data_IF_531259557533
#
_entry.id   IF_531259557533
#
_cell.length_a   1.000
_cell.length_b   1.000
_cell.length_c   1.000
_cell.angle_alpha   90.00
_cell.angle_beta   90.00
_cell.angle_gamma   90.00
#
_symmetry.space_group_name_H-M   'P 1'
#
loop_
_entity.id
_entity.type
_entity.pdbx_description
1 polymer ?
#
# COMPACT_ATOMS: atom_id res chain seq x y z
N UNK A 1 -18.87 -27.98 28.82
CA UNK A 1 -20.07 -27.61 28.15
C UNK A 1 -20.85 -26.75 28.94
N UNK A 2 -21.06 -27.29 30.13
CA UNK A 2 -22.18 -26.75 30.77
C UNK A 2 -21.42 -25.12 31.51
N UNK A 3 -21.05 -25.20 31.73
CA UNK A 3 -20.23 -23.92 32.12
C UNK A 3 -20.34 -22.53 31.54
N UNK A 4 -19.58 -22.92 30.12
CA UNK A 4 -19.86 -22.19 29.37
C UNK A 4 -21.12 -21.24 28.90
N UNK A 5 -21.87 -22.14 28.84
CA UNK A 5 -23.38 -21.89 28.86
C UNK A 5 -23.80 -21.26 29.69
N UNK A 6 -23.28 -21.10 30.64
CA UNK A 6 -23.76 -20.71 32.25
C UNK A 6 -23.11 -18.98 31.84
N UNK A 7 -21.92 -19.29 31.13
CA UNK A 7 -21.68 -17.92 31.38
C UNK A 7 -22.06 -16.88 30.51
N UNK A 8 -22.23 -17.68 28.96
CA UNK A 8 -22.79 -16.87 28.06
C UNK A 8 -24.43 -16.16 28.57
N UNK A 9 -25.44 -17.25 28.88
CA UNK A 9 -26.74 -16.59 29.57
C UNK A 9 -26.85 -15.63 30.62
N UNK A 10 -25.53 -15.67 31.72
CA UNK A 10 -25.51 -14.36 32.57
C UNK A 10 -25.60 -13.19 31.98
N UNK A 11 -23.88 -13.41 31.11
CA UNK A 11 -24.04 -11.94 30.55
C UNK A 11 -24.74 -11.52 28.99
N UNK A 12 -25.91 -12.18 28.59
CA UNK A 12 -27.15 -12.21 28.05
C UNK A 12 -28.04 -11.22 28.88
N UNK A 13 -28.13 -11.82 29.96
CA UNK A 13 -29.16 -11.32 31.13
C UNK A 13 -28.66 -10.16 31.57
N UNK A 14 -27.39 -9.77 31.63
CA UNK A 14 -27.27 -8.33 32.07
C UNK A 14 -27.11 -6.84 30.71
N UNK A 15 -27.55 -7.39 30.17
CA UNK A 15 -27.46 -6.59 28.73
C UNK A 15 -28.85 -6.54 28.20
N UNK A 16 -30.09 -6.76 28.79
CA UNK A 16 -31.52 -7.23 28.35
C UNK A 16 -32.28 -5.56 28.72
N UNK A 17 -31.88 -4.57 29.54
CA UNK A 17 -32.20 -3.57 29.78
C UNK A 17 -31.66 -2.49 29.07
N UNK A 18 -31.75 -1.83 28.30
CA UNK A 18 -31.90 -0.91 27.25
C UNK A 18 -33.07 -0.64 26.33
N UNK A 19 -34.14 0.30 26.34
CA UNK A 19 -34.94 -0.06 25.55
C UNK A 19 -35.14 1.07 24.74
N UNK A 20 -34.94 0.06 23.58
CA UNK A 20 -35.17 0.90 22.19
C UNK A 20 -36.74 1.27 21.93
N UNK A 21 -37.02 2.55 22.23
CA UNK A 21 -38.24 3.47 21.93
C UNK A 21 -37.82 4.50 21.87
N UNK A 22 -37.22 5.37 20.96
CA UNK A 22 -37.37 6.45 20.66
C UNK A 22 -36.52 7.21 19.53
N UNK A 23 -35.99 6.30 18.84
CA UNK A 23 -36.60 7.16 16.89
C UNK A 23 -38.14 6.65 16.22
N UNK A 24 -38.27 7.80 15.84
CA UNK A 24 -39.03 7.85 14.05
C UNK A 24 -40.56 8.80 14.92
N UNK A 25 -40.63 9.58 15.00
CA UNK A 25 -42.03 10.77 14.51
C UNK A 25 -42.05 11.79 15.02
N UNK A 26 -41.64 12.97 14.36
CA UNK A 26 -42.85 14.48 13.62
C UNK A 26 -43.01 15.09 14.48
N UNK A 27 -43.54 16.76 14.29
CA UNK A 27 -42.70 17.52 13.66
C UNK A 27 -42.40 19.17 14.09
N UNK A 28 -41.93 19.98 13.14
CA UNK A 28 -42.00 21.69 13.32
C UNK A 28 -41.98 22.09 14.37
N UNK A 29 -41.72 23.05 15.45
CA UNK A 29 -42.39 24.32 16.31
C UNK A 29 -40.70 25.17 16.45
N UNK A 30 -41.64 26.29 15.86
CA UNK A 30 -40.66 27.48 15.97
C UNK A 30 -39.61 27.98 17.06
N UNK A 31 -38.69 28.70 16.73
CA UNK A 31 -37.78 29.12 17.97
C UNK A 31 -38.38 30.43 18.08
N UNK A 32 -38.33 31.01 19.26
CA UNK A 32 -38.95 32.45 19.56
C UNK A 32 -37.15 33.48 19.53
N UNK A 33 -37.30 34.58 19.50
CA UNK A 33 -36.24 35.02 19.50
C UNK A 33 -35.39 35.87 20.64
N UNK A 34 -34.24 36.46 20.63
CA UNK A 34 -33.38 36.75 21.84
C UNK A 34 -33.94 37.84 22.41
N UNK A 35 -33.93 38.46 23.24
CA UNK A 35 -34.33 39.65 23.88
C UNK A 35 -33.10 40.31 23.73
N UNK A 36 -33.06 41.37 23.23
CA UNK A 36 -32.41 43.16 23.74
C UNK A 36 -32.09 43.85 24.88
N UNK A 37 -31.04 44.04 25.23
CA UNK A 37 -30.96 45.15 26.47
C UNK A 37 -29.62 46.16 26.35
N UNK A 38 -29.40 47.27 25.83
CA UNK A 38 -28.58 48.25 25.64
C UNK A 38 -27.65 48.47 26.55
N UNK A 39 -26.37 49.39 26.19
CA UNK A 39 -25.86 50.20 26.79
C UNK A 39 -24.40 50.24 26.98
N UNK A 40 -23.40 50.91 26.92
CA UNK A 40 -23.17 52.25 26.26
C UNK A 40 -22.08 52.42 25.47
N UNK A 41 -22.04 53.40 24.39
CA UNK A 41 -21.08 53.98 24.01
C UNK A 41 -21.10 55.95 24.45
N UNK A 42 -19.53 56.51 24.71
CA UNK A 42 -19.94 57.97 23.54
C UNK A 42 -18.75 57.49 22.64
N UNK A 43 -18.73 57.60 21.19
CA UNK A 43 -18.68 58.66 20.49
C UNK A 43 -16.74 59.23 20.47
N UNK A 44 -16.49 60.22 19.10
CA UNK A 44 -17.01 59.72 17.42
C UNK A 44 -15.72 60.04 16.80
N UNK A 45 -15.63 60.52 15.51
CA UNK A 45 -15.64 60.58 14.40
C UNK A 45 -14.47 60.70 13.47
N UNK A 46 -14.17 59.28 12.64
CA UNK A 46 -14.03 60.19 10.90
C UNK A 46 -13.66 59.28 9.99
N UNK A 47 -15.19 59.41 9.84
CA UNK A 47 -15.39 58.98 8.05
C UNK A 47 -14.43 58.50 7.15
N UNK A 48 -14.69 57.91 5.14
CA UNK A 48 -15.52 56.30 5.61
C UNK A 48 -15.02 55.48 4.42
N UNK A 49 -15.43 54.06 4.53
CA UNK A 49 -15.66 54.07 2.82
C UNK A 49 -15.66 52.45 3.26
N UNK A 50 -16.41 51.76 1.99
CA UNK A 50 -16.89 50.23 2.41
C UNK A 50 -16.39 48.91 1.61
N UNK A 51 -16.77 47.95 2.39
CA UNK A 51 -16.42 47.13 1.92
C UNK A 51 -17.30 46.44 0.61
N UNK A 52 -16.37 46.02 -0.35
CA UNK A 52 -16.37 45.65 -1.75
C UNK A 52 -16.68 43.95 -1.45
N UNK A 53 -17.13 43.02 -1.91
CA UNK A 53 -17.45 41.83 -2.59
C UNK A 53 -16.40 41.62 -3.43
N UNK A 54 -15.94 40.48 -3.48
CA UNK A 54 -15.94 39.85 -4.51
C UNK A 54 -15.11 38.37 -4.60
N UNK A 55 -15.82 37.36 -5.18
CA UNK A 55 -16.49 36.87 -5.93
C UNK A 55 -15.26 37.00 -7.07
N UNK A 56 -14.31 35.76 -7.69
CA UNK A 56 -13.81 35.19 -8.16
C UNK A 56 -12.48 34.20 -7.29
N UNK A 57 -12.80 33.32 -7.75
CA UNK A 57 -12.35 32.06 -7.37
C UNK A 57 -11.62 31.14 -8.75
N UNK A 58 -11.61 32.24 -9.72
CA UNK A 58 -10.91 31.28 -10.90
C UNK A 58 -10.05 32.24 -11.57
N UNK A 59 -8.36 32.03 -11.34
CA UNK A 59 -7.82 31.87 -12.70
C UNK A 59 -6.44 32.13 -12.00
N UNK A 60 -5.41 31.52 -11.96
CA UNK A 60 -3.86 31.70 -11.33
C UNK A 60 -3.13 30.97 -12.46
N UNK A 61 -2.14 31.72 -13.54
CA UNK A 61 -2.03 31.07 -14.32
C UNK A 61 -0.14 30.01 -13.86
N UNK A 62 -0.18 29.48 -14.93
CA UNK A 62 1.15 28.57 -14.42
C UNK A 62 2.60 29.24 -14.20
N UNK A 63 2.96 29.25 -13.44
CA UNK A 63 4.60 29.20 -12.84
C UNK A 63 5.33 28.52 -13.62
N UNK A 64 6.07 29.22 -14.74
CA UNK A 64 7.20 28.50 -15.15
C UNK A 64 8.10 28.76 -14.20
N UNK A 65 8.86 27.68 -13.79
CA UNK A 65 10.20 27.62 -13.35
C UNK A 65 11.47 28.23 -13.81
N UNK A 66 12.54 28.55 -13.29
CA UNK A 66 13.72 28.78 -14.03
C UNK A 66 14.44 27.85 -14.56
N UNK A 67 15.03 27.66 -15.11
CA UNK A 67 16.06 26.46 -15.84
C UNK A 67 17.60 27.17 -14.91
N UNK A 68 17.92 26.02 -14.43
CA UNK A 68 19.54 26.22 -14.30
C UNK A 68 20.56 26.77 -15.68
N UNK A 69 20.48 27.67 -15.65
CA UNK A 69 22.12 28.27 -16.82
C UNK A 69 23.33 27.24 -16.41
N UNK A 70 23.53 26.12 -17.18
CA UNK A 70 25.18 25.50 -16.90
C UNK A 70 25.79 26.28 -18.44
N UNK A 71 26.94 27.16 -17.84
CA UNK A 71 27.74 27.84 -19.14
C UNK A 71 28.49 26.95 -19.49
N UNK A 72 28.35 27.08 -20.80
CA UNK A 72 29.04 26.45 -21.86
C UNK A 72 30.30 26.99 -22.58
N UNK A 73 31.65 26.86 -21.92
CA UNK A 73 32.62 27.37 -22.22
C UNK A 73 33.02 26.87 -23.85
N UNK A 74 32.90 27.41 -24.88
CA UNK A 74 34.11 27.71 -25.96
C UNK A 74 34.35 26.71 -26.67
N UNK A 75 33.84 26.46 -28.12
CA UNK A 75 34.80 26.66 -29.22
C UNK A 75 35.94 26.11 -29.65
N UNK A 76 36.46 24.87 -30.33
CA UNK A 76 37.19 25.08 -31.15
C UNK A 76 37.51 24.19 -32.75
N UNK A 77 37.31 24.57 -33.53
CA UNK A 77 37.59 24.48 -34.98
C UNK A 77 38.54 23.59 -35.38
N UNK A 78 38.65 22.33 -35.71
CA UNK A 78 39.08 21.72 -37.12
C UNK A 78 40.78 22.12 -37.30
N UNK A 79 41.60 21.21 -36.89
CA UNK A 79 42.44 20.61 -38.53
C UNK A 79 43.70 19.75 -38.04
N UNK A 80 43.60 18.58 -38.29
CA UNK A 80 44.51 18.36 -39.64
C UNK A 80 46.07 18.04 -39.74
N UNK A 81 46.39 16.51 -39.42
CA UNK A 81 47.95 16.40 -39.35
C UNK A 81 48.72 16.91 -38.59
N UNK A 82 49.54 15.73 -38.00
CA UNK A 82 51.04 16.49 -37.37
C UNK A 82 51.31 16.68 -35.87
N UNK A 83 51.88 15.02 -34.95
CA UNK A 83 52.54 14.79 -34.04
C UNK A 83 53.02 16.25 -33.14
N UNK A 84 52.94 16.26 -31.77
CA UNK A 84 53.97 17.44 -31.18
C UNK A 84 54.46 16.23 -29.88
N UNK A 85 55.63 16.66 -30.28
CA UNK A 85 57.00 16.01 -29.58
C UNK A 85 56.84 16.77 -27.91
N UNK A 86 56.89 16.24 -27.15
CA UNK A 86 57.46 16.85 -25.87
C UNK A 86 58.48 16.40 -25.44
N UNK A 87 59.33 16.71 -25.22
CA UNK A 87 60.58 16.90 -24.92
C UNK A 87 60.60 16.79 -23.25
N UNK A 88 61.13 15.98 -22.61
CA UNK A 88 62.17 15.95 -21.48
C UNK A 88 62.88 16.89 -21.15
N UNK A 89 62.98 18.08 -20.09
CA UNK A 89 64.21 18.41 -19.78
C UNK A 89 64.21 18.28 -18.07
N UNK A 90 65.42 17.36 -17.86
CA UNK A 90 66.18 17.51 -16.79
C UNK A 90 66.36 19.01 -16.25
N UNK A 91 66.00 19.74 -14.91
CA UNK A 91 66.59 20.54 -14.14
C UNK A 91 66.12 20.72 -13.11
N UNK A 92 67.02 21.23 -12.04
CA UNK A 92 66.89 20.69 -10.77
C UNK A 92 66.28 21.63 -9.89
N UNK A 93 65.39 22.18 -8.86
CA UNK A 93 65.03 23.08 -8.00
C UNK A 93 64.11 22.68 -6.74
N UNK A 94 64.59 23.06 -5.74
CA UNK A 94 63.79 23.18 -4.64
C UNK A 94 63.06 22.51 -3.55
N UNK A 95 62.89 22.03 -2.76
CA UNK A 95 61.90 21.86 -1.66
C UNK A 95 60.67 22.30 -1.46
N UNK A 96 59.54 21.99 -1.50
CA UNK A 96 58.32 21.83 -0.35
C UNK A 96 57.34 21.57 -1.31
N UNK A 97 56.58 20.63 -0.62
CA UNK A 97 55.67 19.90 -1.10
C UNK A 97 55.00 18.35 -0.65
N UNK A 98 54.25 18.78 0.51
CA UNK A 98 52.95 18.26 0.81
C UNK A 98 53.09 16.96 0.14
N UNK A 99 53.09 15.63 0.84
CA UNK A 99 53.61 14.44 0.78
C UNK A 99 51.43 13.78 1.02
N UNK A 100 50.87 13.98 0.15
CA UNK A 100 49.46 13.47 0.40
C UNK A 100 49.34 11.90 -0.15
N UNK A 101 49.46 10.85 0.12
CA UNK A 101 49.22 9.81 -0.57
C UNK A 101 48.54 9.94 -1.74
N UNK A 102 48.35 9.00 -3.04
CA UNK A 102 47.56 8.86 -3.69
C UNK A 102 46.16 8.46 -3.26
N UNK A 103 45.07 8.97 -3.91
CA UNK A 103 43.56 8.37 -3.48
C UNK A 103 43.55 6.66 -4.10
N UNK A 104 43.74 5.52 -2.73
CA UNK A 104 43.43 4.99 -2.70
C UNK A 104 42.25 4.76 -4.29
N UNK A 105 42.42 4.24 -4.96
CA UNK A 105 41.31 3.42 -5.89
C UNK A 105 40.84 2.36 -5.07
N UNK A 106 39.00 2.59 -4.75
CA UNK A 106 38.44 1.87 -4.13
C UNK A 106 38.42 0.31 -5.09
N UNK A 107 38.41 -0.88 -4.97
CA UNK A 107 38.45 -1.93 -5.73
C UNK A 107 37.32 -1.81 -6.97
N UNK A 108 37.13 -1.99 -7.77
CA UNK A 108 35.83 -2.39 -8.71
C UNK A 108 34.51 -2.73 -8.38
N UNK A 109 33.57 -2.41 -8.09
CA UNK A 109 32.23 -2.64 -7.65
C UNK A 109 32.18 -3.63 -7.92
N UNK A 110 31.56 -4.98 -6.98
CA UNK A 110 31.60 -6.20 -7.76
C UNK A 110 30.30 -5.83 -8.57
N UNK A 111 29.85 -6.89 -9.89
CA UNK A 111 29.04 -6.84 -10.82
C UNK A 111 27.57 -7.29 -9.46
N UNK A 112 26.60 -6.85 -9.34
CA UNK A 112 25.68 -7.35 -8.73
C UNK A 112 25.37 -8.59 -9.09
N UNK A 113 24.80 -9.14 -8.37
CA UNK A 113 24.74 -10.66 -8.42
C UNK A 113 23.70 -10.88 -9.30
N UNK A 114 23.88 -11.51 -10.38
CA UNK A 114 23.11 -12.02 -11.33
C UNK A 114 21.41 -12.33 -10.64
N UNK A 115 20.46 -12.31 -11.39
CA UNK A 115 19.00 -12.27 -10.82
C UNK A 115 18.65 -13.28 -11.77
N UNK A 116 17.99 -14.09 -11.43
CA UNK A 116 16.78 -14.91 -11.85
C UNK A 116 16.34 -14.41 -13.09
N UNK A 117 15.88 -13.24 -12.86
CA UNK A 117 15.59 -12.41 -14.34
C UNK A 117 16.80 -12.87 -15.76
N UNK A 118 18.01 -12.15 -15.09
CA UNK A 118 18.80 -12.29 -16.57
C UNK A 118 19.57 -13.46 -16.55
N UNK A 119 18.66 -14.84 -15.85
CA UNK A 119 19.40 -16.23 -16.39
C UNK A 119 18.27 -16.64 -17.79
N UNK A 120 17.22 -16.66 -16.82
CA UNK A 120 16.02 -17.44 -17.88
C UNK A 120 15.08 -16.37 -18.73
N UNK A 121 15.16 -15.28 -18.43
CA UNK A 121 14.22 -14.10 -19.28
C UNK A 121 14.67 -13.52 -20.64
N UNK A 122 14.35 -13.85 -21.44
CA UNK A 122 15.07 -13.19 -22.57
C UNK A 122 14.96 -11.84 -23.01
N UNK A 123 16.07 -11.11 -23.11
CA UNK A 123 16.56 -9.91 -23.18
C UNK A 123 15.68 -9.15 -23.52
N UNK A 124 14.65 -9.23 -24.40
CA UNK A 124 13.52 -8.13 -25.17
C UNK A 124 12.62 -7.80 -23.84
N UNK A 125 12.26 -9.54 -23.11
CA UNK A 125 11.06 -9.44 -22.12
C UNK A 125 11.49 -8.90 -20.61
N UNK A 126 13.11 -8.45 -20.57
CA UNK A 126 13.31 -8.53 -19.21
C UNK A 126 12.64 -6.95 -18.99
N UNK A 127 12.50 -5.71 -19.72
CA UNK A 127 11.94 -4.65 -19.18
C UNK A 127 10.25 -4.98 -18.92
N UNK A 128 9.68 -5.75 -19.45
CA UNK A 128 8.49 -5.93 -18.53
C UNK A 128 8.25 -6.73 -17.64
N UNK A 129 9.37 -7.89 -17.19
CA UNK A 129 8.89 -8.51 -16.05
C UNK A 129 9.77 -7.54 -15.06
N UNK A 130 10.28 -6.91 -15.47
CA UNK A 130 10.92 -5.98 -13.64
C UNK A 130 9.69 -4.49 -13.94
N UNK A 131 9.16 -4.28 -15.45
CA UNK A 131 7.50 -3.59 -15.24
C UNK A 131 6.61 -3.83 -14.04
N UNK A 132 6.46 -5.35 -14.14
CA UNK A 132 4.91 -6.33 -13.74
C UNK A 132 5.35 -6.47 -12.19
N UNK A 133 7.03 -5.84 -11.70
CA UNK A 133 7.36 -6.93 -10.18
C UNK A 133 7.53 -8.38 -10.16
N UNK A 134 7.73 -9.24 -11.58
CA UNK A 134 7.51 -10.52 -10.91
C UNK A 134 8.96 -10.83 -10.58
N UNK A 135 10.01 -10.05 -10.83
CA UNK A 135 11.04 -10.08 -9.67
C UNK A 135 11.29 -10.08 -8.54
N UNK A 136 10.24 -9.09 -7.83
CA UNK A 136 10.01 -8.92 -6.63
C UNK A 136 8.85 -9.69 -6.02
N UNK A 137 8.30 -11.22 -5.99
CA UNK A 137 7.29 -11.62 -5.51
C UNK A 137 6.55 -11.36 -4.29
N UNK A 138 7.32 -10.52 -3.47
CA UNK A 138 6.56 -10.23 -1.84
C UNK A 138 5.15 -9.63 -2.09
N UNK A 139 5.33 -8.59 -3.06
CA UNK A 139 3.99 -8.06 -3.52
C UNK A 139 2.93 -8.89 -3.70
N UNK A 140 2.81 -9.78 -4.82
CA UNK A 140 2.30 -10.49 -4.74
C UNK A 140 1.82 -11.92 -3.72
N UNK A 141 2.43 -12.22 -3.13
CA UNK A 141 2.19 -13.04 -1.84
C UNK A 141 0.76 -11.83 -0.94
N UNK A 142 1.41 -10.36 -0.75
CA UNK A 142 0.48 -9.63 -0.12
C UNK A 142 -0.81 -9.47 -0.73
N UNK A 143 -1.05 -9.91 -2.53
CA UNK A 143 -2.30 -10.01 -2.55
C UNK A 143 -2.54 -11.09 -2.36
N UNK A 144 -2.08 -12.59 -2.54
CA UNK A 144 -2.55 -14.09 -2.36
C UNK A 144 -2.99 -14.02 -1.21
N UNK A 145 -2.47 -13.99 -0.01
CA UNK A 145 -2.92 -14.30 1.61
C UNK A 145 -4.05 -14.09 1.77
N UNK A 146 -4.45 -12.75 1.32
CA UNK A 146 -6.32 -12.63 2.14
C UNK A 146 -7.77 -13.48 1.07
N UNK A 147 -6.50 -13.37 -0.10
CA UNK A 147 -7.77 -14.50 -1.24
C UNK A 147 -7.59 -16.05 -0.70
N UNK A 148 -6.59 -16.66 -0.26
CA UNK A 148 -5.95 -17.55 0.36
C UNK A 148 -6.55 -17.74 1.57
N UNK A 149 -6.67 -17.06 2.47
CA UNK A 149 -7.11 -17.32 3.55
C UNK A 149 -8.89 -16.86 3.72
N UNK A 150 -9.13 -16.63 2.81
CA UNK A 150 -11.27 -16.18 2.14
C UNK A 150 -11.57 -17.43 1.40
N UNK A 151 -10.89 -18.25 0.97
CA UNK A 151 -11.15 -19.52 0.09
C UNK A 151 -10.74 -20.58 1.21
N UNK A 152 -10.11 -20.89 1.80
CA UNK A 152 -9.86 -21.51 3.19
C UNK A 152 -11.17 -22.01 3.88
N UNK A 153 -11.41 -20.74 4.38
CA UNK A 153 -12.34 -20.03 5.40
C UNK A 153 -13.53 -20.65 4.92
N UNK A 154 -13.80 -20.31 3.94
CA UNK A 154 -15.26 -21.00 3.00
C UNK A 154 -15.05 -22.40 2.88
N UNK A 155 -14.25 -23.00 2.72
CA UNK A 155 -14.62 -24.82 3.11
C UNK A 155 -14.81 -25.51 3.95
N UNK A 156 -15.49 -26.67 3.95
CA UNK A 156 -16.54 -27.25 4.44
C UNK A 156 -15.62 -27.99 5.63
N UNK A 157 -16.09 -27.63 6.32
CA UNK A 157 -15.68 -28.29 8.21
C UNK A 157 -14.81 -30.35 7.48
N UNK A 158 -13.89 -30.23 8.24
CA UNK A 158 -12.77 -31.32 7.58
C UNK A 158 -12.47 -31.40 6.10
N UNK A 159 -12.67 -30.79 5.16
CA UNK A 159 -12.05 -30.48 4.49
C UNK A 159 -10.80 -29.51 3.69
N UNK A 160 -10.00 -30.01 2.76
CA UNK A 160 -8.84 -29.48 2.38
C UNK A 160 -9.77 -27.97 1.75
N UNK A 161 -8.97 -26.80 1.33
CA UNK A 161 -9.22 -25.95 0.19
C UNK A 161 -9.46 -26.54 -1.18
N UNK A 162 -10.21 -25.83 -1.70
CA UNK A 162 -10.09 -26.04 -3.37
C UNK A 162 -8.95 -25.36 -3.85
N UNK A 163 -8.10 -26.52 -4.28
CA UNK A 163 -6.39 -26.20 -4.73
C UNK A 163 -6.86 -25.51 -6.04
N UNK A 164 -7.97 -25.98 -7.21
CA UNK A 164 -7.91 -24.98 -8.09
C UNK A 164 -8.28 -24.03 -8.07
N UNK A 165 -9.15 -23.05 -7.01
CA UNK A 165 -9.55 -21.58 -6.74
C UNK A 165 -8.46 -21.25 -6.00
N UNK A 166 -7.22 -21.82 -5.12
CA UNK A 166 -5.89 -21.14 -4.55
C UNK A 166 -4.91 -21.12 -6.16
N UNK A 167 -4.87 -22.02 -6.54
CA UNK A 167 -4.12 -21.83 -7.75
C UNK A 167 -4.62 -20.80 -8.88
N UNK A 168 -5.73 -20.48 -9.18
CA UNK A 168 -6.56 -19.61 -10.21
C UNK A 168 -6.31 -18.38 -9.37
N UNK A 169 -6.56 -17.81 -8.05
CA UNK A 169 -6.08 -17.01 -7.24
C UNK A 169 -4.46 -16.50 -7.10
N UNK A 170 -3.70 -17.97 -6.65
CA UNK A 170 -2.24 -17.10 -7.35
C UNK A 170 -2.03 -16.62 -8.80
N UNK A 171 -2.81 -17.48 -9.77
CA UNK A 171 -2.71 -16.80 -11.13
C UNK A 171 -2.47 -15.18 -11.04
N UNK A 172 -4.33 -15.30 -10.42
CA UNK A 172 -4.94 -13.45 -10.73
C UNK A 172 -3.90 -12.56 -9.62
N UNK A 173 -3.52 -13.41 -8.56
CA UNK A 173 -2.55 -12.22 -7.76
C UNK A 173 -1.25 -11.86 -8.13
N UNK A 174 -0.91 -12.58 -9.41
CA UNK A 174 0.45 -12.15 -10.31
C UNK A 174 0.23 -11.17 -11.16
N UNK A 175 -1.29 -11.26 -12.17
CA UNK A 175 -1.38 -10.47 -12.95
C UNK A 175 -1.78 -9.05 -12.33
N UNK A 176 -2.71 -9.10 -10.99
CA UNK A 176 -3.25 -7.96 -10.46
C UNK A 176 -2.15 -7.24 -10.16
N UNK A 177 -1.44 -7.34 -9.69
CA UNK A 177 -0.26 -7.10 -8.87
C UNK A 177 0.93 -6.56 -10.32
N UNK A 178 1.03 -6.96 -11.22
CA UNK A 178 1.17 -6.52 -12.59
C UNK A 178 0.81 -5.68 -13.07
N UNK A 179 -0.45 -5.44 -13.10
CA UNK A 179 -1.60 -4.07 -13.81
C UNK A 179 -1.58 -3.23 -12.68
N UNK A 180 -1.45 -3.20 -11.68
CA UNK A 180 -1.36 -2.28 -10.40
C UNK A 180 0.01 -1.55 -10.62
N UNK A 181 1.03 -2.17 -10.48
CA UNK A 181 2.69 -1.97 -10.98
C UNK A 181 2.69 -1.02 -12.28
N UNK A 182 2.04 -1.68 -13.26
CA UNK A 182 2.47 -1.03 -14.72
C UNK A 182 1.70 0.52 -14.31
N UNK A 183 0.56 0.56 -14.29
CA UNK A 183 -0.35 1.63 -13.81
C UNK A 183 0.74 2.61 -12.68
N UNK A 184 1.19 2.65 -11.94
CA UNK A 184 1.69 3.21 -11.16
C UNK A 184 2.71 3.67 -11.59
N UNK A 185 3.82 3.06 -12.30
CA UNK A 185 5.08 3.40 -13.01
C UNK A 185 4.57 4.51 -14.14
N UNK A 186 3.29 4.03 -15.18
CA UNK A 186 3.06 5.07 -16.32
C UNK A 186 2.18 6.34 -15.69
N UNK A 187 1.78 6.39 -14.14
CA UNK A 187 1.76 7.85 -13.57
C UNK A 187 2.53 8.78 -12.87
N UNK A 188 3.76 7.68 -11.98
CA UNK A 188 4.62 8.39 -11.52
C UNK A 188 5.74 8.47 -12.21
N UNK A 189 5.87 7.82 -13.52
CA UNK A 189 7.08 8.26 -14.41
C UNK A 189 7.38 9.29 -14.69
N UNK A 190 7.11 10.52 -14.08
CA UNK A 190 7.97 11.96 -13.97
C UNK A 190 8.62 12.58 -12.98
N UNK A 191 7.96 11.74 -11.64
CA UNK A 191 8.46 11.68 -10.09
C UNK A 191 9.67 11.00 -10.26
N UNK A 192 9.15 9.81 -10.69
CA UNK A 192 10.26 8.45 -10.70
C UNK A 192 11.22 8.83 -11.28
N UNK A 193 11.47 9.41 -12.09
CA UNK A 193 12.79 9.71 -12.87
C UNK A 193 13.54 11.02 -12.03
N UNK A 194 13.10 11.08 -11.23
CA UNK A 194 13.79 12.80 -9.89
C UNK A 194 14.07 11.60 -8.70
N UNK A 195 14.21 10.83 -9.00
CA UNK A 195 13.86 9.86 -6.96
C UNK A 195 15.11 9.26 -7.49
N UNK A 196 16.02 8.76 -6.74
CA UNK A 196 17.77 7.84 -6.84
C UNK A 196 16.86 6.32 -6.92
N UNK A 197 15.97 6.13 -5.80
CA UNK A 197 15.71 4.27 -5.70
C UNK A 197 14.53 3.82 -7.22
N UNK A 198 13.64 5.05 -7.42
CA UNK A 198 13.20 4.67 -8.83
C UNK A 198 13.63 5.21 -9.90
N UNK A 199 14.86 6.24 -10.68
CA UNK A 199 15.14 6.29 -12.21
C UNK A 199 15.35 5.08 -12.75
N UNK A 200 15.43 3.63 -11.58
CA UNK A 200 15.88 2.94 -13.07
C UNK A 200 14.53 1.98 -13.34
N UNK A 201 13.97 2.50 -12.96
CA UNK A 201 12.27 1.65 -13.54
C UNK A 201 12.26 1.99 -15.02
N UNK A 202 11.65 0.91 -15.73
CA UNK A 202 11.94 0.39 -17.34
C UNK A 202 11.05 2.06 -17.66
N UNK A 203 9.94 2.25 -16.97
CA UNK A 203 9.69 3.82 -18.00
C UNK A 203 10.28 4.82 -17.08
N UNK A 204 10.79 4.89 -16.28
CA UNK A 204 10.94 6.13 -15.94
C UNK A 204 12.69 6.57 -16.31
N UNK A 205 13.63 5.43 -16.48
CA UNK A 205 14.56 5.46 -17.10
C UNK A 205 14.34 5.72 -19.03
N UNK A 206 13.37 5.39 -19.22
CA UNK A 206 13.26 5.33 -20.81
C UNK A 206 12.84 4.04 -21.48
N UNK A 207 13.95 3.10 -20.89
CA UNK A 207 13.97 1.94 -21.52
C UNK A 207 12.73 1.23 -22.07
N UNK A 208 11.62 1.44 -21.98
CA UNK A 208 10.41 1.43 -22.44
C UNK A 208 9.61 2.96 -22.25
N UNK A 209 8.67 3.02 -23.88
CA UNK A 209 7.96 3.91 -24.02
C UNK A 209 6.67 3.89 -23.29
N UNK A 210 6.02 5.07 -22.96
CA UNK A 210 4.54 5.04 -22.75
C UNK A 210 3.72 4.14 -23.24
N UNK A 211 3.82 4.27 -24.87
CA UNK A 211 3.24 3.78 -25.93
C UNK A 211 3.51 1.95 -25.50
N UNK A 212 4.77 1.69 -25.10
CA UNK A 212 4.97 0.04 -24.56
C UNK A 212 4.47 -0.17 -23.60
N UNK A 213 4.20 0.85 -22.46
CA UNK A 213 3.42 0.23 -20.89
C UNK A 213 2.21 0.50 -21.02
N UNK A 214 1.27 1.01 -22.44
CA UNK A 214 -0.40 1.07 -21.54
C UNK A 214 -0.21 -0.63 -22.72
N UNK A 215 0.41 -0.89 -23.92
CA UNK A 215 -0.06 -2.07 -24.68
C UNK A 215 0.78 -2.85 -23.42
N UNK A 216 1.66 -2.98 -23.20
CA UNK A 216 1.92 -3.99 -21.69
C UNK A 216 0.50 -3.90 -21.13
N UNK A 217 -0.05 -3.00 -20.35
CA UNK A 217 -1.17 -3.17 -19.44
C UNK A 217 -2.20 -3.53 -20.18
N UNK A 218 -2.68 -3.49 -21.37
CA UNK A 218 -3.82 -3.70 -21.98
C UNK A 218 -3.88 -5.82 -22.35
N UNK A 219 -2.19 -5.69 -22.77
CA UNK A 219 -1.65 -7.18 -22.28
C UNK A 219 -1.82 -8.19 -21.18
N UNK A 220 -1.77 -7.64 -20.18
CA UNK A 220 -1.69 -8.05 -18.60
C UNK A 220 -3.65 -8.23 -18.48
N UNK A 221 -4.22 -6.85 -18.77
CA UNK A 221 -5.85 -7.07 -18.35
C UNK A 221 -6.32 -8.41 -19.37
N UNK A 222 -6.05 -8.42 -20.40
CA UNK A 222 -6.48 -9.23 -21.28
C UNK A 222 -5.98 -11.22 -21.15
N UNK A 223 -4.94 -11.37 -20.62
CA UNK A 223 -4.60 -12.26 -19.69
C UNK A 223 -5.42 -12.67 -18.18
N UNK A 224 -6.17 -11.33 -17.99
CA UNK A 224 -6.95 -11.44 -16.53
C UNK A 224 -8.36 -11.97 -17.24
N UNK A 225 -8.73 -11.89 -18.63
CA UNK A 225 -9.83 -12.62 -19.16
C UNK A 225 -10.31 -14.21 -18.69
N UNK A 226 -9.20 -15.21 -18.84
CA UNK A 226 -9.77 -16.47 -18.61
C UNK A 226 -9.85 -16.35 -16.58
N UNK A 227 -9.55 -15.66 -16.02
CA UNK A 227 -9.84 -15.67 -14.42
C UNK A 227 -10.85 -15.07 -14.24
N UNK A 228 -11.06 -13.97 -14.50
CA UNK A 228 -12.54 -13.23 -14.46
C UNK A 228 -13.18 -15.09 -15.00
N UNK A 229 -13.26 -15.59 -16.63
CA UNK A 229 -14.41 -16.42 -16.71
C UNK A 229 -14.80 -17.42 -15.77
N UNK A 230 -13.93 -17.77 -15.34
CA UNK A 230 -13.74 -19.04 -14.28
C UNK A 230 -14.42 -18.84 -12.91
N UNK A 231 -14.79 -17.38 -12.40
CA UNK A 231 -15.22 -17.17 -11.10
C UNK A 231 -16.90 -16.75 -11.66
N UNK A 232 -17.31 -17.37 -10.71
CA UNK A 232 -19.66 -17.34 -10.69
C UNK A 232 -19.05 -15.58 -10.77
N UNK A 233 -20.57 -14.94 -11.46
CA UNK A 233 -21.39 -14.53 -11.53
C UNK A 233 -21.03 -13.27 -10.57
N UNK A 234 -21.11 -13.31 -8.55
CA UNK A 234 -21.01 -12.32 -8.09
C UNK A 234 -19.12 -12.19 -7.66
N UNK A 235 -18.87 -12.71 -8.03
CA UNK A 235 -17.24 -12.59 -7.71
C UNK A 235 -16.72 -11.83 -9.20
N UNK A 236 -17.45 -11.94 -10.11
CA UNK A 236 -16.45 -11.40 -11.69
C UNK A 236 -16.90 -9.69 -11.29
N UNK A 237 -18.07 -9.53 -10.90
CA UNK A 237 -19.33 -8.00 -10.29
C UNK A 237 -17.88 -7.55 -9.47
N UNK A 238 -17.67 -7.98 -8.22
CA UNK A 238 -16.60 -7.57 -7.24
C UNK A 238 -15.55 -7.33 -7.80
N UNK A 239 -14.55 -8.44 -8.82
CA UNK A 239 -13.35 -7.91 -9.29
C UNK A 239 -13.30 -6.85 -10.57
N UNK A 240 -14.70 -6.58 -10.96
CA UNK A 240 -15.26 -5.28 -11.94
C UNK A 240 -14.66 -4.00 -10.86
N UNK A 241 -15.17 -4.21 -10.05
CA UNK A 241 -15.67 -3.02 -8.87
C UNK A 241 -14.16 -2.81 -8.34
N UNK A 242 -13.11 -3.44 -8.14
CA UNK A 242 -11.90 -3.38 -7.49
C UNK A 242 -11.00 -2.80 -8.40
N UNK A 243 -11.27 -2.21 -9.99
CA UNK A 243 -10.34 -1.87 -10.92
C UNK A 243 -10.59 -0.55 -10.65
N UNK A 244 -11.30 0.21 -10.18
CA UNK A 244 -11.47 1.55 -10.01
C UNK A 244 -10.88 2.00 -8.84
N UNK A 245 -10.49 1.03 -7.48
CA UNK A 245 -9.01 1.18 -6.42
C UNK A 245 -8.55 1.42 -7.19
N UNK A 246 -7.89 0.21 -7.87
CA UNK A 246 -6.96 -0.15 -8.14
C UNK A 246 -6.03 0.90 -9.04
N UNK A 247 -6.82 1.09 -10.34
CA UNK A 247 -6.30 2.94 -11.25
C UNK A 247 -6.36 4.15 -10.01
N UNK A 248 -7.03 4.06 -9.08
CA UNK A 248 -6.88 5.40 -8.43
C UNK A 248 -5.93 5.56 -7.62
N UNK A 249 -5.31 4.47 -6.76
CA UNK A 249 -4.02 3.91 -5.71
C UNK A 249 -3.20 4.74 -5.91
N UNK A 250 -2.49 4.90 -7.16
CA UNK A 250 -1.46 5.97 -7.29
C UNK A 250 -1.41 7.32 -7.20
N UNK A 251 -2.55 7.61 -7.58
CA UNK A 251 -2.68 9.20 -7.49
C UNK A 251 -3.42 9.59 -5.66
N UNK A 252 -3.51 8.04 -4.84
CA UNK A 252 -3.94 8.52 -3.09
C UNK A 252 -2.77 9.19 -2.82
N UNK A 253 -1.92 8.86 -3.27
CA UNK A 253 -0.35 9.68 -2.59
C UNK A 253 -0.34 11.22 -2.68
N UNK A 254 -0.99 12.00 -3.85
CA UNK A 254 -1.40 13.18 -4.02
C UNK A 254 -2.09 13.92 -2.91
N UNK A 255 -2.91 12.98 -2.98
CA UNK A 255 -4.36 13.60 -2.12
C UNK A 255 -4.50 13.69 -0.61
N UNK A 256 -4.05 11.93 -0.13
CA UNK A 256 -4.01 12.10 1.22
C UNK A 256 -2.52 11.17 2.07
N UNK A 257 -2.55 11.86 3.23
CA UNK A 257 -1.46 10.92 3.91
C UNK A 257 -1.58 9.44 4.42
N UNK A 258 -2.71 9.27 3.94
CA UNK A 258 -3.23 7.91 4.00
C UNK A 258 -3.19 6.58 2.91
N UNK A 259 -2.62 7.02 2.31
CA UNK A 259 -2.15 6.14 1.21
C UNK A 259 -2.15 4.77 1.30
N UNK A 260 -1.21 4.45 2.35
CA UNK A 260 -0.81 3.06 2.91
C UNK A 260 -2.77 2.24 3.07
N UNK A 261 -3.38 3.36 4.00
CA UNK A 261 -4.91 2.72 4.20
C UNK A 261 -5.40 2.49 2.45
N UNK A 262 -5.16 3.19 1.73
CA UNK A 262 -6.00 3.25 0.61
C UNK A 262 -5.08 1.60 -0.21
N UNK A 263 -4.10 1.92 -0.23
CA UNK A 263 -3.67 -0.15 -0.04
C UNK A 263 -4.03 -1.08 0.54
N UNK A 264 -4.52 -1.08 1.65
CA UNK A 264 -4.84 -1.70 2.70
C UNK A 264 -6.23 -2.09 1.96
N UNK A 265 -6.80 -1.71 1.86
CA UNK A 265 -8.38 -1.48 1.30
C UNK A 265 -8.27 -2.25 0.08
N UNK A 266 -7.73 -1.56 -1.16
CA UNK A 266 -7.16 -2.18 -2.19
C UNK A 266 -6.67 -3.65 -2.43
N UNK A 267 -5.71 -4.05 -1.73
CA UNK A 267 -5.09 -5.26 -1.75
C UNK A 267 -5.78 -6.05 -1.03
N UNK A 268 -6.35 -5.71 0.00
CA UNK A 268 -7.46 -7.08 1.14
C UNK A 268 -8.70 -7.55 0.06
N UNK A 269 -8.96 -6.50 -1.00
CA UNK A 269 -10.20 -6.75 -1.72
C UNK A 269 -10.50 -8.28 -1.95
N UNK A 270 -9.16 -8.80 -2.33
CA UNK A 270 -9.58 -10.43 -2.55
C UNK A 270 -9.34 -11.32 -1.71
N UNK A 271 -10.08 -11.11 -0.31
CA UNK A 271 -10.23 -11.49 0.55
C UNK A 271 -12.34 -12.01 0.38
N UNK A 272 -12.88 -10.69 -0.16
CA UNK A 272 -14.13 -10.28 -0.62
C UNK A 272 -14.23 -11.23 -1.96
N UNK A 273 -13.41 -11.19 -2.94
CA UNK A 273 -13.37 -12.33 -4.05
C UNK A 273 -13.68 -13.46 -3.98
N UNK A 274 -12.26 -14.08 -2.85
CA UNK A 274 -12.29 -15.10 -2.67
C UNK A 274 -13.27 -16.32 -1.51
N UNK A 275 -13.79 -15.35 -1.22
CA UNK A 275 -15.09 -16.05 -0.50
C UNK A 275 -16.32 -16.06 -0.96
N UNK A 276 -16.98 -14.96 -1.74
CA UNK A 276 -17.78 -15.15 -3.01
C UNK A 276 -17.65 -16.09 -4.33
N UNK A 277 -16.39 -16.36 -4.25
CA UNK A 277 -15.64 -17.42 -5.00
C UNK A 277 -16.55 -18.62 -5.01
N UNK A 278 -16.00 -18.84 -3.49
CA UNK A 278 -16.15 -20.32 -3.20
C UNK A 278 -17.82 -20.24 -2.73
N UNK A 279 -18.60 -19.41 -2.32
CA UNK A 279 -19.97 -19.34 -1.65
C UNK A 279 -20.94 -18.96 -2.92
N UNK A 280 -20.91 -18.24 -3.45
CA UNK A 280 -21.57 -17.14 -4.36
C UNK A 280 -22.36 -16.39 -3.58
N UNK A 281 -22.20 -15.77 -1.95
CA UNK A 281 -22.58 -15.11 -1.55
C UNK A 281 -21.29 -14.42 -0.79
N UNK A 282 -22.00 -13.07 -0.22
CA UNK A 282 -21.16 -12.66 1.16
C UNK A 282 -21.61 -13.35 2.15
N UNK A 283 -20.80 -12.84 3.22
CA UNK A 283 -21.32 -13.08 4.60
C UNK A 283 -20.64 -11.74 5.43
N UNK A 284 -21.27 -11.01 5.79
CA UNK A 284 -20.70 -9.86 6.23
C UNK A 284 -20.04 -10.34 7.72
N UNK A 285 -20.59 -11.10 8.05
CA UNK A 285 -20.14 -11.01 9.84
C UNK A 285 -19.01 -11.77 9.90
N UNK A 286 -18.52 -12.51 8.99
CA UNK A 286 -17.17 -13.47 8.52
C UNK A 286 -16.05 -12.76 8.04
N UNK A 287 -16.36 -11.97 6.86
CA UNK A 287 -15.70 -10.90 5.95
C UNK A 287 -15.32 -9.53 6.24
N UNK A 288 -15.87 -9.06 6.72
CA UNK A 288 -16.34 -7.52 6.96
C UNK A 288 -14.81 -7.72 7.89
N UNK A 289 -14.79 -8.87 9.37
CA UNK A 289 -13.41 -8.87 9.89
C UNK A 289 -12.39 -8.97 9.39
N UNK A 290 -12.39 -10.18 8.48
CA UNK A 290 -11.17 -10.48 7.93
C UNK A 290 -11.12 -9.20 6.58
N UNK A 291 -11.94 -8.61 6.35
CA UNK A 291 -11.04 -7.71 5.29
C UNK A 291 -10.74 -6.47 6.21
N UNK A 292 -10.59 -6.51 7.24
CA UNK A 292 -10.57 -5.26 8.27
C UNK A 292 -8.80 -5.56 8.63
N UNK A 293 -9.02 -6.95 8.88
CA UNK A 293 -8.04 -7.54 9.55
C UNK A 293 -6.54 -6.56 8.95
N UNK A 294 -6.76 -7.08 7.15
CA UNK A 294 -6.18 -7.30 6.21
C UNK A 294 -5.67 -5.86 5.93
N UNK A 295 -6.43 -5.32 5.91
CA UNK A 295 -6.32 -3.96 5.51
C UNK A 295 -5.02 -3.14 7.42
N UNK A 296 -5.83 -3.53 8.46
CA UNK A 296 -4.67 -3.08 9.32
C UNK A 296 -3.30 -3.98 9.15
N UNK A 297 -3.42 -5.01 8.73
CA UNK A 297 -2.04 -5.68 8.66
C UNK A 297 -1.45 -4.86 7.66
N UNK A 298 -1.64 -4.40 6.32
CA UNK A 298 -0.79 -3.30 5.62
C UNK A 298 -0.32 -2.20 6.15
N UNK A 299 -1.35 -1.69 7.21
CA UNK A 299 -1.13 -0.27 7.88
C UNK A 299 0.20 -0.78 9.15
N UNK A 300 -0.13 -1.98 9.62
CA UNK A 300 1.36 -1.88 10.47
C UNK A 300 2.41 -2.21 10.22
N UNK A 301 2.63 -2.22 8.45
CA UNK A 301 3.73 -2.51 7.84
C UNK A 301 4.19 -0.32 7.80
N UNK A 302 5.56 -0.65 8.13
CA UNK A 302 6.17 0.91 7.72
C UNK A 302 6.25 1.55 6.36
N UNK A 303 5.52 2.60 6.79
CA UNK A 303 5.33 3.27 5.20
C UNK A 303 6.82 3.88 4.82
N UNK A 304 7.59 3.89 3.60
CA UNK A 304 8.86 4.52 3.53
C UNK A 304 8.60 5.79 3.07
N UNK A 305 9.14 6.70 4.07
CA UNK A 305 9.33 8.56 3.96
C UNK A 305 9.98 8.51 2.59
N UNK A 306 9.17 9.25 1.44
CA UNK A 306 9.63 9.55 0.25
C UNK A 306 9.37 11.12 0.39
N UNK A 307 10.62 11.55 -0.03
CA UNK A 307 10.82 12.76 -0.14
C UNK A 307 10.08 13.49 -1.51
N UNK A 308 8.96 14.33 -1.02
CA UNK A 308 7.95 15.30 -1.72
C UNK A 308 6.63 14.67 -1.67
N UNK A 309 6.29 13.57 -1.10
CA UNK A 309 5.07 12.50 -0.67
C UNK A 309 4.61 12.42 0.30
N UNK A 310 3.25 12.69 0.56
CA UNK A 310 2.30 12.85 1.64
C UNK A 310 2.62 10.77 2.35
N UNK A 311 2.81 10.50 3.52
CA UNK A 311 3.21 9.28 4.01
C UNK A 311 2.25 9.30 5.44
N UNK A 312 2.08 8.51 5.78
CA UNK A 312 1.43 8.17 7.37
C UNK A 312 2.97 7.35 8.20
N UNK A 313 4.08 7.90 7.59
CA UNK A 313 5.29 7.96 8.37
C UNK A 313 5.45 9.48 8.84
N UNK A 314 5.35 9.98 8.16
CA UNK A 314 5.17 11.65 8.25
C UNK A 314 4.60 11.76 9.00
N UNK A 315 2.88 11.47 9.00
CA UNK A 315 1.85 12.11 10.13
C UNK A 315 2.23 11.17 11.48
N UNK A 316 2.31 10.05 11.72
CA UNK A 316 2.70 9.78 13.03
C UNK A 316 3.92 9.83 13.57
N UNK A 317 4.96 10.20 12.79
CA UNK A 317 6.29 10.88 13.50
C UNK A 317 6.84 10.09 14.99
N UNK A 318 7.00 10.76 15.55
CA UNK A 318 7.42 9.84 16.80
C UNK A 318 6.51 8.72 17.50
N UNK A 319 4.97 8.97 17.33
CA UNK A 319 4.25 8.18 17.93
C UNK A 319 3.95 7.01 16.92
N UNK A 320 4.87 6.54 15.93
CA UNK A 320 4.49 5.55 14.71
C UNK A 320 4.50 3.80 15.65
N UNK A 321 5.48 3.84 16.46
CA UNK A 321 5.40 3.22 17.05
C UNK A 321 3.85 2.50 17.89
N UNK A 322 3.28 3.43 18.41
CA UNK A 322 2.20 3.08 19.27
C UNK A 322 1.10 2.73 17.99
N UNK A 323 0.94 3.90 17.04
CA UNK A 323 0.04 3.48 15.98
C UNK A 323 -0.02 2.08 15.10
N UNK A 324 1.09 1.58 14.96
CA UNK A 324 1.42 0.70 14.14
C UNK A 324 1.12 -0.47 15.44
N UNK A 325 1.27 -0.88 16.69
CA UNK A 325 0.98 -1.53 17.77
C UNK A 325 -0.40 -1.50 17.86
N UNK A 326 -1.19 -0.51 17.58
CA UNK A 326 -2.94 -0.39 17.43
C UNK A 326 -3.33 -1.14 16.21
N UNK A 327 -2.58 -1.02 15.03
CA UNK A 327 -3.22 -2.00 14.20
C UNK A 327 -2.72 -3.42 13.94
N UNK A 328 -1.89 -3.63 14.52
CA UNK A 328 -1.39 -5.06 14.65
C UNK A 328 -2.73 -5.64 15.53
N UNK A 329 -2.88 -5.01 16.92
CA UNK A 329 -3.81 -5.79 18.09
C UNK A 329 -5.20 -5.74 17.47
N UNK A 330 -5.66 -4.44 15.94
CA UNK A 330 -6.90 -4.38 15.28
C UNK A 330 -7.12 -5.60 14.42
N UNK A 331 -5.44 -6.01 13.69
CA UNK A 331 -5.91 -6.96 12.58
C UNK A 331 -6.25 -8.75 13.22
N UNK A 332 -4.92 -8.87 14.60
CA UNK A 332 -5.17 -9.62 15.40
C UNK A 332 -6.82 -10.10 15.86
N UNK A 333 -7.34 -9.29 16.36
CA UNK A 333 -8.88 -9.43 17.31
C UNK A 333 -9.68 -9.41 15.86
N UNK A 334 -9.54 -8.83 14.88
CA UNK A 334 -10.48 -8.62 13.61
C UNK A 334 -10.62 -10.14 12.60
N UNK A 335 -9.07 -11.24 13.23
CA UNK A 335 -9.16 -11.87 12.09
C UNK A 335 -9.70 -13.33 13.51
N UNK A 336 -9.54 -13.13 15.03
CA UNK A 336 -9.96 -13.88 15.64
C UNK A 336 -11.80 -13.83 15.47
N UNK A 337 -12.23 -12.45 15.43
CA UNK A 337 -13.61 -12.48 15.14
C UNK A 337 -14.08 -13.45 14.07
N UNK A 338 -13.33 -13.20 13.00
CA UNK A 338 -13.87 -13.19 12.01
C UNK A 338 -13.67 -15.11 11.97
N UNK A 339 -12.79 -15.67 12.30
CA UNK A 339 -12.52 -17.24 12.42
C UNK A 339 -13.77 -17.76 13.78
N UNK A 340 -14.02 -16.68 14.80
CA UNK A 340 -15.02 -16.94 15.57
C UNK A 340 -16.81 -17.48 15.04
N UNK A 341 -17.16 -16.42 13.91
CA UNK A 341 -17.88 -16.38 13.05
C UNK A 341 -18.07 -17.47 12.04
N UNK A 342 -17.09 -18.08 11.93
CA UNK A 342 -16.76 -19.20 10.75
C UNK A 342 -16.83 -20.19 11.54
N UNK A 343 -17.20 -20.81 12.66
CA UNK A 343 -17.34 -21.91 13.30
C UNK A 343 -15.83 -22.20 13.21
N UNK A 344 -14.74 -21.79 13.32
CA UNK A 344 -13.43 -22.75 13.50
C UNK A 344 -13.09 -22.78 14.96
N UNK A 345 -12.81 -24.01 15.42
CA UNK A 345 -12.31 -24.44 16.32
C UNK A 345 -11.31 -23.76 16.67
N UNK A 346 -10.23 -23.75 15.69
CA UNK A 346 -8.88 -22.47 15.78
C UNK A 346 -9.05 -21.44 16.37
N UNK A 347 -10.58 -20.80 16.89
CA UNK A 347 -10.58 -19.86 17.87
C UNK A 347 -10.08 -20.44 19.13
N UNK A 348 -9.54 -21.38 19.75
CA UNK A 348 -8.74 -22.01 20.77
C UNK A 348 -7.22 -21.79 20.37
N UNK A 349 -6.88 -21.90 19.18
CA UNK A 349 -5.19 -22.27 19.36
C UNK A 349 -4.70 -20.50 19.03
N UNK A 350 -5.50 -19.78 17.68
CA UNK A 350 -5.25 -18.07 17.75
C UNK A 350 -5.40 -17.65 19.45
N UNK A 351 -7.19 -17.91 19.89
CA UNK A 351 -6.68 -17.51 21.47
C UNK A 351 -5.93 -17.71 22.74
N UNK A 352 -5.08 -18.77 22.26
CA UNK A 352 -4.01 -19.15 22.82
C UNK A 352 -2.60 -18.78 22.21
N UNK A 353 -2.18 -18.12 21.03
CA UNK A 353 -1.57 -17.36 20.44
C UNK A 353 -1.67 -15.96 20.93
N UNK A 354 -2.85 -15.51 21.22
CA UNK A 354 -3.37 -14.11 22.01
C UNK A 354 -2.92 -14.47 23.05
N UNK A 355 -2.99 -14.77 24.24
CA UNK A 355 -3.62 -14.91 25.69
C UNK A 355 -1.56 -15.41 25.68
N UNK A 356 -1.16 -16.09 25.19
CA UNK A 356 0.64 -15.87 25.44
C UNK A 356 1.36 -15.36 24.82
N UNK A 357 1.04 -13.90 24.12
CA UNK A 357 1.38 -12.78 23.92
C UNK A 357 1.54 -11.67 24.91
N UNK A 358 3.15 -11.64 24.93
CA UNK A 358 3.40 -10.58 25.96
C UNK A 358 3.04 -9.13 25.29
N UNK A 359 1.88 -8.21 25.65
CA UNK A 359 1.86 -6.99 25.02
C UNK A 359 2.90 -5.86 25.40
N UNK A 360 3.39 -6.24 26.56
CA UNK A 360 4.40 -5.12 27.30
C UNK A 360 5.46 -5.66 27.00
N UNK A 361 5.83 -5.97 25.28
CA UNK A 361 7.15 -5.84 25.17
C UNK A 361 6.89 -5.42 23.94
N UNK A 362 7.47 -4.09 23.11
CA UNK A 362 7.23 -3.84 22.07
C UNK A 362 8.44 -4.45 20.82
N UNK A 363 9.50 -4.93 21.56
CA UNK A 363 10.67 -5.05 21.05
C UNK A 363 10.35 -6.98 20.29
N UNK A 364 9.84 -7.70 21.27
CA UNK A 364 9.34 -8.97 20.98
C UNK A 364 8.18 -8.93 20.16
N UNK A 365 7.29 -8.08 19.99
CA UNK A 365 5.74 -7.84 18.85
C UNK A 365 6.71 -7.49 17.55
N UNK A 366 7.99 -6.56 17.75
CA UNK A 366 8.52 -6.22 16.23
C UNK A 366 9.29 -7.22 15.90
N UNK A 367 10.38 -8.05 16.72
CA UNK A 367 11.05 -9.22 16.62
C UNK A 367 10.57 -10.16 15.44
N UNK A 368 9.28 -10.46 15.78
CA UNK A 368 8.69 -11.89 15.85
C UNK A 368 7.42 -11.60 14.53
N UNK A 369 7.02 -9.62 14.33
CA UNK A 369 6.87 -9.10 13.06
C UNK A 369 7.91 -8.88 11.94
N UNK A 370 8.89 -9.11 12.50
CA UNK A 370 10.10 -8.75 10.87
C UNK A 370 10.20 -10.02 10.67
N UNK A 371 9.48 -11.06 11.01
CA UNK A 371 9.03 -12.14 10.28
C UNK A 371 7.71 -12.13 9.92
N UNK A 372 7.79 -10.96 9.46
CA UNK A 372 6.48 -10.32 8.41
C UNK A 372 5.85 -11.21 6.80
N UNK A 373 7.13 -12.04 6.66
CA UNK A 373 7.19 -12.59 5.07
C UNK A 373 6.18 -13.65 5.19
N UNK A 374 5.99 -14.58 6.27
CA UNK A 374 5.54 -15.47 6.84
C UNK A 374 4.29 -15.24 7.22
N UNK A 375 4.08 -13.99 7.77
CA UNK A 375 2.23 -13.62 8.64
C UNK A 375 0.91 -14.56 8.00
N UNK A 376 1.04 -14.00 6.62
CA UNK A 376 0.55 -14.61 5.64
C UNK A 376 0.05 -15.98 5.69
N UNK A 377 1.22 -16.80 6.10
CA UNK A 377 0.98 -18.20 5.98
C UNK A 377 1.04 -18.69 6.87
N UNK A 378 1.44 -18.25 7.86
CA UNK A 378 0.88 -18.79 9.56
C UNK A 378 -0.38 -18.57 9.75
N UNK A 379 -0.99 -17.50 9.08
CA UNK A 379 -2.89 -17.25 9.40
C UNK A 379 -3.36 -18.53 8.63
N UNK A 380 -2.82 -18.32 7.47
CA UNK A 380 -3.32 -19.41 6.23
C UNK A 380 -3.49 -20.99 7.10
N UNK A 381 -1.95 -20.92 7.75
CA UNK A 381 -2.33 -22.85 8.25
C UNK A 381 -2.87 -22.57 9.30
N UNK A 382 -3.34 -21.46 10.27
CA UNK A 382 -4.31 -21.25 11.64
C UNK A 382 -5.51 -21.76 10.99
N UNK A 383 -6.08 -21.14 9.63
CA UNK A 383 -7.45 -21.22 9.07
C UNK A 383 -7.39 -23.07 8.58
N UNK A 384 -6.62 -23.06 8.05
CA UNK A 384 -6.37 -24.71 7.55
C UNK A 384 -6.82 -25.54 8.76
N UNK A 385 -5.75 -25.71 9.59
CA UNK A 385 -6.03 -26.82 10.62
C UNK A 385 -6.96 -26.35 11.56
N UNK A 386 -7.80 -24.97 12.00
CA UNK A 386 -8.99 -25.02 12.06
C UNK A 386 -10.13 -25.86 11.18
N UNK A 387 -10.31 -25.88 9.97
CA UNK A 387 -10.99 -26.39 9.35
C UNK A 387 -10.84 -27.81 9.26
N UNK A 388 -9.76 -28.14 9.36
CA UNK A 388 -9.57 -29.79 8.80
C UNK A 388 -10.18 -30.56 10.18
N UNK A 389 -10.30 -29.74 11.65
CA UNK A 389 -10.22 -30.04 13.19
C UNK A 389 -11.77 -30.11 13.36
N UNK A 390 -11.98 -28.75 12.79
CA UNK A 390 -13.99 -28.63 13.12
C UNK A 390 -14.64 -29.96 12.02
#
# INVERSE_FOLDING_TARGET
MALLRAAAADLLRRHRHVPLASLILHPARSLPPPLSTESSCPDDPSTPRPITRHGDLFAAPLRRWPRPLIPVSSSSSVDGTGVRLYSHPSGAGSADGDSTPPPQQSPPAKPPPTSWVDRWVPLAARPYVMLARIDKPYGTWLLAWPCFWSITMAAMPGELPDMRMLALFAYGSVLIRGVGCTINDLLDRDIDRKIERTKSRPLASGILTPTQGVGFLGFQLLLGLPFLHQLNNLSQILVVFSLPLVFSYPLMKRFTYWAQAYLGLVANWGALIGWAAMKGTIDPAIILPMYTAGTCWILDKEDDLKIGVKSTAIRFGDSTKPWISGFGAACIANLALSGYNADLAASAHLAWQISTVDLSDPLDCNRRFVSNKWFGALIFGGILCGRLVS
#
